data_IF_126927773694
#
_entry.id   IF_126927773694
#
_cell.length_a   1.000
_cell.length_b   1.000
_cell.length_c   1.000
_cell.angle_alpha   90.00
_cell.angle_beta   90.00
_cell.angle_gamma   90.00
#
_symmetry.space_group_name_H-M   'P 1'
#
loop_
_entity.id
_entity.type
_entity.pdbx_description
1 polymer ?
#
# COMPACT_ATOMS: atom_id res chain seq x y z
N UNK A 1 -9.08 4.23 18.98
CA UNK A 1 -7.57 4.15 18.39
C UNK A 1 -7.20 2.71 18.77
N UNK A 2 -6.27 2.28 18.32
CA UNK A 2 -5.50 0.93 18.59
C UNK A 2 -3.92 1.77 19.51
N UNK A 3 -3.86 1.34 20.53
CA UNK A 3 -2.72 1.69 21.34
C UNK A 3 -1.26 0.88 20.56
N UNK A 4 -1.06 1.56 19.30
CA UNK A 4 0.67 0.88 19.26
C UNK A 4 1.36 1.91 18.39
N UNK A 5 2.76 1.48 18.30
CA UNK A 5 3.67 2.07 17.46
C UNK A 5 3.19 2.13 16.35
N UNK A 6 3.94 2.76 16.01
CA UNK A 6 3.82 3.24 14.12
C UNK A 6 5.05 3.33 13.53
N UNK A 7 5.41 2.61 12.78
CA UNK A 7 6.74 3.06 11.74
C UNK A 7 6.14 3.24 10.27
N UNK A 8 6.92 4.53 9.62
CA UNK A 8 6.71 5.27 8.66
C UNK A 8 7.29 4.65 7.43
N UNK A 9 7.05 3.63 6.91
CA UNK A 9 7.85 2.69 5.84
C UNK A 9 8.47 3.63 4.90
N UNK A 10 7.81 5.04 4.24
CA UNK A 10 8.56 5.77 3.42
C UNK A 10 9.86 6.63 4.03
N UNK A 11 10.38 6.36 4.93
CA UNK A 11 11.28 6.99 5.42
C UNK A 11 12.23 5.78 5.53
N UNK A 12 11.70 4.77 5.99
CA UNK A 12 12.85 3.87 5.58
C UNK A 12 12.92 3.21 4.10
N UNK A 13 12.03 3.07 2.92
CA UNK A 13 12.36 2.65 2.05
C UNK A 13 13.46 4.02 1.10
N UNK A 14 13.11 5.08 1.95
CA UNK A 14 14.01 5.75 0.92
C UNK A 14 15.21 6.21 1.72
N UNK A 15 15.25 5.80 2.97
CA UNK A 15 16.79 5.57 3.18
C UNK A 15 17.69 4.05 2.56
N UNK A 16 16.74 3.27 2.09
CA UNK A 16 17.16 2.14 1.34
C UNK A 16 17.39 1.38 2.97
N UNK A 17 16.90 1.83 4.09
CA UNK A 17 16.91 0.64 4.90
C UNK A 17 16.29 -0.53 5.49
N UNK A 18 16.92 -1.62 5.41
CA UNK A 18 16.33 -2.92 5.25
C UNK A 18 16.64 -3.81 7.01
N UNK A 19 17.15 -3.14 7.72
CA UNK A 19 17.45 -3.84 8.76
C UNK A 19 16.56 -4.34 9.89
N UNK A 20 16.80 -5.04 10.54
CA UNK A 20 15.74 -5.45 11.95
C UNK A 20 14.98 -4.62 12.36
N UNK A 21 13.11 -5.06 12.43
CA UNK A 21 12.59 -4.03 13.05
C UNK A 21 12.15 -4.89 14.63
N UNK A 22 12.01 -4.48 15.56
CA UNK A 22 11.72 -4.81 17.05
C UNK A 22 10.13 -4.72 16.55
N UNK A 23 9.25 -6.11 17.17
CA UNK A 23 7.92 -5.77 17.30
C UNK A 23 7.31 -6.77 18.34
N UNK A 24 6.17 -6.11 18.03
CA UNK A 24 5.43 -7.30 19.25
C UNK A 24 4.82 -8.57 18.35
N UNK A 25 4.30 -8.85 18.98
CA UNK A 25 3.37 -10.57 18.38
C UNK A 25 2.12 -9.86 17.22
N UNK A 26 1.91 -8.99 17.22
CA UNK A 26 1.09 -8.60 16.29
C UNK A 26 2.00 -7.56 15.68
N UNK A 27 1.47 -7.95 14.13
CA UNK A 27 1.97 -6.57 13.53
C UNK A 27 0.73 -6.30 12.28
N UNK A 28 0.43 -4.70 12.28
CA UNK A 28 -0.53 -4.32 10.78
C UNK A 28 0.29 -3.79 10.20
N UNK A 29 0.16 -4.05 8.99
CA UNK A 29 0.44 -4.07 7.86
C UNK A 29 -0.73 -2.91 7.09
N UNK A 30 -0.39 -1.59 6.97
CA UNK A 30 -1.10 -0.69 6.33
C UNK A 30 -0.38 0.34 4.82
N UNK A 31 -1.49 -0.24 4.04
CA UNK A 31 -0.38 0.37 2.57
C UNK A 31 -1.69 0.60 1.47
N UNK A 32 -1.19 1.60 0.51
CA UNK A 32 -2.21 1.58 -0.42
C UNK A 32 -2.27 0.14 -1.55
N UNK A 33 -3.13 0.18 -2.39
CA UNK A 33 -3.11 -0.65 -3.39
C UNK A 33 -2.99 -0.41 -4.59
N UNK A 34 -1.88 -0.70 -5.14
CA UNK A 34 -1.03 -0.75 -6.44
C UNK A 34 -1.85 -1.95 -7.54
N UNK A 35 -2.47 -1.73 -8.49
CA UNK A 35 -3.13 -2.48 -9.36
C UNK A 35 -3.27 -4.03 -8.98
N UNK A 36 -3.71 -3.81 -7.64
CA UNK A 36 -4.61 -5.06 -7.48
C UNK A 36 -3.67 -5.75 -6.36
N UNK A 37 -3.05 -5.43 -6.06
CA UNK A 37 -1.22 -5.95 -4.72
C UNK A 37 -0.85 -4.89 -4.17
N UNK A 38 -0.56 -4.89 -2.97
CA UNK A 38 0.62 -3.80 -2.29
C UNK A 38 1.47 -3.36 -3.23
N UNK A 39 2.16 -2.31 -3.26
CA UNK A 39 2.94 -1.65 -3.97
C UNK A 39 4.57 -3.15 -3.87
N UNK A 40 5.24 -3.30 -4.94
CA UNK A 40 6.05 -3.54 -5.35
C UNK A 40 6.90 -3.49 -4.41
N UNK A 41 7.76 -2.88 -3.95
CA UNK A 41 8.42 -1.63 -2.92
C UNK A 41 8.05 -2.07 -1.63
N UNK A 42 6.92 -2.30 -0.99
CA UNK A 42 6.18 -2.77 0.12
C UNK A 42 6.68 -3.61 0.36
N UNK A 43 6.28 -5.06 -0.38
CA UNK A 43 6.42 -5.92 -0.50
C UNK A 43 7.87 -6.90 -0.87
N UNK A 44 8.90 -5.62 -1.27
CA UNK A 44 9.79 -5.89 -1.49
C UNK A 44 10.95 -5.81 -0.08
N UNK A 45 10.65 -4.65 0.50
CA UNK A 45 11.05 -4.17 1.60
C UNK A 45 10.70 -4.93 2.96
N UNK A 46 9.78 -5.03 2.71
CA UNK A 46 9.23 -6.75 4.00
C UNK A 46 10.01 -8.01 3.50
N UNK A 47 9.91 -8.32 2.27
CA UNK A 47 10.68 -9.32 2.37
C UNK A 47 12.04 -9.39 2.75
N UNK A 48 12.37 -8.02 2.68
CA UNK A 48 14.42 -8.50 2.77
C UNK A 48 14.24 -8.01 4.08
N UNK A 49 13.64 -6.85 5.47
CA UNK A 49 13.31 -6.74 6.49
C UNK A 49 13.22 -8.16 7.58
N UNK A 50 13.90 -8.30 8.49
CA UNK A 50 13.31 -9.03 9.24
C UNK A 50 12.54 -8.29 10.72
N UNK A 51 11.05 -8.67 11.14
CA UNK A 51 10.47 -8.54 12.33
C UNK A 51 10.37 -9.48 13.15
N UNK A 52 11.77 -8.82 13.62
CA UNK A 52 12.18 -9.36 15.23
C UNK A 52 11.11 -9.97 16.57
N UNK A 53 10.15 -10.94 16.57
CA UNK A 53 9.46 -11.22 17.83
C UNK A 53 7.50 -11.22 17.09
N UNK A 54 7.63 -10.71 16.05
CA UNK A 54 6.60 -10.85 14.80
C UNK A 54 6.26 -12.21 14.92
N UNK A 55 4.82 -12.64 15.17
CA UNK A 55 3.85 -14.05 15.18
C UNK A 55 2.95 -13.64 14.11
N UNK A 56 2.24 -12.39 13.79
CA UNK A 56 1.23 -12.54 13.60
C UNK A 56 1.10 -11.29 12.36
N UNK A 57 0.30 -11.40 11.18
CA UNK A 57 0.36 -10.39 10.36
C UNK A 57 -0.94 -10.18 9.93
N UNK A 58 -2.06 -9.15 9.84
CA UNK A 58 -2.68 -8.19 9.56
C UNK A 58 -2.51 -7.27 7.79
N UNK A 59 -2.77 -7.41 6.91
CA UNK A 59 -2.70 -6.38 6.14
C UNK A 59 -4.17 -5.78 5.58
N UNK A 60 -3.92 -4.01 6.05
CA UNK A 60 -5.37 -3.27 5.65
C UNK A 60 -4.98 -2.46 4.61
N UNK A 61 -5.73 -2.28 3.38
CA UNK A 61 -5.54 -1.68 1.99
C UNK A 61 -6.46 -0.69 2.05
N UNK A 62 -5.92 0.63 1.40
CA UNK A 62 -6.84 1.23 0.87
C UNK A 62 -6.96 1.17 -0.55
N UNK A 63 -7.40 1.62 -1.50
CA UNK A 63 -8.20 1.14 -2.82
C UNK A 63 -9.45 2.09 -3.17
N UNK A 64 -9.44 2.96 -4.28
CA UNK A 64 -9.85 3.27 -5.11
C UNK A 64 -11.58 2.45 -5.29
N UNK A 65 -11.71 1.62 -5.55
CA UNK A 65 -12.36 0.40 -5.41
C UNK A 65 -12.68 -0.64 -4.63
N UNK A 66 -11.52 -1.48 -5.56
CA UNK A 66 -11.59 -2.89 -4.83
C UNK A 66 -9.81 -3.21 -4.88
N UNK A 67 -9.54 -4.26 -3.85
CA UNK A 67 -8.05 -4.95 -4.20
C UNK A 67 -8.10 -6.32 -5.20
N UNK A 68 -8.66 -6.20 -5.54
CA UNK A 68 -9.25 -7.93 -6.22
C UNK A 68 -8.57 -9.09 -5.71
N UNK A 69 -7.36 -9.88 -6.17
CA UNK A 69 -6.79 -11.04 -5.35
C UNK A 69 -5.52 -10.86 -3.98
N UNK A 70 -5.28 -9.55 -3.84
CA UNK A 70 -4.50 -9.35 -2.85
C UNK A 70 -3.64 -9.95 -2.18
N UNK A 71 -5.22 -10.30 -1.33
CA UNK A 71 -5.53 -11.91 0.03
C UNK A 71 -4.42 -12.81 -0.50
N UNK A 72 -4.67 -13.50 -1.75
CA UNK A 72 -3.68 -14.33 -2.38
C UNK A 72 -2.04 -13.73 -1.94
N UNK A 73 -1.39 -13.15 -2.19
CA UNK A 73 -0.24 -12.37 -2.69
C UNK A 73 0.35 -11.98 -0.98
N UNK A 74 -0.45 -11.50 0.18
CA UNK A 74 -0.41 -11.27 1.41
C UNK A 74 -0.16 -12.11 2.15
N UNK A 75 -1.13 -13.45 2.04
CA UNK A 75 -0.62 -14.62 2.41
C UNK A 75 0.64 -15.44 2.00
N UNK A 76 0.76 -15.41 0.37
CA UNK A 76 1.96 -16.06 0.43
C UNK A 76 3.30 -15.11 0.93
N UNK A 77 3.17 -13.91 1.15
CA UNK A 77 4.18 -12.91 1.72
C UNK A 77 4.13 -13.65 2.98
N UNK A 78 3.00 -13.71 4.07
CA UNK A 78 3.12 -13.57 5.30
C UNK A 78 3.87 -15.08 5.68
N UNK A 79 3.85 -16.45 4.50
CA UNK A 79 4.74 -17.37 5.01
C UNK A 79 5.85 -17.20 4.33
N UNK A 80 6.19 -16.61 3.19
CA UNK A 80 7.40 -16.13 3.51
C UNK A 80 8.09 -15.93 4.43
N UNK A 81 7.43 -15.28 5.08
CA UNK A 81 8.25 -14.21 6.25
C UNK A 81 7.84 -14.90 7.94
N UNK A 82 7.27 -16.60 7.35
CA UNK A 82 6.46 -17.36 8.96
C UNK A 82 6.33 -17.00 9.82
N UNK A 83 4.84 -16.14 9.24
CA UNK A 83 3.81 -15.16 10.58
C UNK A 83 2.36 -15.92 9.73
N UNK A 84 2.12 -16.08 10.96
CA UNK A 84 0.44 -16.49 10.86
C UNK A 84 -0.04 -15.29 9.99
N UNK A 85 -1.17 -15.73 8.87
CA UNK A 85 -1.95 -14.65 8.35
C UNK A 85 -2.72 -14.42 8.92
N UNK A 86 -3.32 -13.49 9.28
CA UNK A 86 -4.65 -12.49 9.63
C UNK A 86 -5.35 -11.93 8.72
N UNK A 87 -5.61 -12.18 7.42
CA UNK A 87 -6.16 -11.66 6.62
C UNK A 87 -5.95 -10.35 5.92
N UNK A 88 -6.50 -10.31 5.38
CA UNK A 88 -6.53 -8.69 4.07
C UNK A 88 -8.02 -8.46 4.37
N UNK A 89 -8.18 -7.29 4.78
CA UNK A 89 -9.09 -6.20 4.72
C UNK A 89 -8.89 -4.91 3.86
N UNK A 90 -9.76 -4.38 3.03
CA UNK A 90 -10.06 -3.20 1.99
C UNK A 90 -10.47 -2.07 2.78
N UNK A 91 -10.27 -0.89 2.48
CA UNK A 91 -11.33 0.47 2.59
C UNK A 91 -11.15 1.24 1.75
N UNK A 92 -12.39 1.56 0.97
CA UNK A 92 -12.59 2.22 -0.16
C UNK A 92 -12.42 3.68 0.34
N UNK A 93 -11.50 4.72 -0.29
CA UNK A 93 -10.95 6.09 -0.09
C UNK A 93 -11.02 6.89 -1.36
N UNK A 94 -10.73 7.79 -1.61
CA UNK A 94 -11.01 8.46 -2.76
C UNK A 94 -9.66 8.48 -4.01
N UNK A 95 -10.22 8.02 -4.99
CA UNK A 95 -9.53 7.80 -6.14
C UNK A 95 -8.19 8.86 -6.33
N UNK A 96 -7.10 8.58 -6.37
CA UNK A 96 -5.89 9.16 -6.41
C UNK A 96 -5.06 9.52 -7.86
N UNK A 97 -5.28 7.89 -8.22
CA UNK A 97 -4.69 7.55 -9.25
C UNK A 97 -5.32 8.44 -10.87
N UNK A 98 -4.84 9.87 -11.06
CA UNK A 98 -5.48 11.01 -12.05
C UNK A 98 -4.81 10.31 -13.25
N UNK A 99 -4.17 9.52 -13.59
CA UNK A 99 -3.66 9.09 -14.94
C UNK A 99 -4.60 8.24 -15.67
N UNK A 100 -5.47 7.12 -14.81
CA UNK A 100 -6.84 6.86 -15.46
C UNK A 100 -7.72 7.22 -15.15
N UNK A 101 -7.71 7.29 -13.84
CA UNK A 101 -9.01 7.85 -13.47
C UNK A 101 -9.26 9.38 -13.02
N UNK A 102 -10.88 9.71 -12.71
CA UNK A 102 -11.14 10.87 -12.69
C UNK A 102 -11.29 11.10 -10.96
N UNK A 103 -10.74 12.33 -10.45
CA UNK A 103 -10.35 12.14 -8.79
C UNK A 103 -12.02 12.40 -8.45
N UNK A 104 -12.48 12.27 -7.47
CA UNK A 104 -13.92 12.70 -6.95
C UNK A 104 -13.41 14.20 -6.51
N UNK A 105 -14.79 15.13 -6.80
CA UNK A 105 -15.03 16.26 -6.19
C UNK A 105 -14.42 16.41 -4.55
N UNK A 106 -14.59 17.66 -4.25
CA UNK A 106 -14.42 17.69 -2.29
C UNK A 106 -16.13 17.08 -1.35
N UNK A 107 -16.82 17.27 -2.59
CA UNK A 107 -18.14 16.73 -1.55
C UNK A 107 -18.32 15.17 -1.99
N UNK A 108 -17.86 14.43 -3.24
CA UNK A 108 -17.73 13.09 -2.85
C UNK A 108 -16.73 12.49 -1.97
N UNK A 109 -15.43 13.23 -2.57
CA UNK A 109 -14.11 12.43 -1.42
C UNK A 109 -14.39 12.45 -0.09
N UNK A 110 -15.26 13.59 0.54
CA UNK A 110 -15.93 13.57 2.21
C UNK A 110 -16.73 12.87 2.24
N UNK A 111 -17.58 12.54 1.21
CA UNK A 111 -19.00 11.22 1.17
C UNK A 111 -17.83 9.44 1.31
N UNK A 112 -16.55 9.81 0.78
CA UNK A 112 -16.29 8.37 0.96
C UNK A 112 -15.95 8.21 1.65
N UNK A 113 -14.68 9.17 2.40
CA UNK A 113 -14.32 8.97 4.17
C UNK A 113 -15.36 8.62 4.86
N UNK A 114 -16.54 9.40 5.34
CA UNK A 114 -17.80 9.27 5.94
C UNK A 114 -17.92 7.94 6.01
N UNK A 115 -18.10 7.20 4.78
CA UNK A 115 -18.66 5.95 4.33
C UNK A 115 -17.62 4.79 4.87
N UNK A 116 -16.25 5.09 4.73
CA UNK A 116 -14.83 4.23 5.12
C UNK A 116 -15.25 4.07 6.68
N UNK A 117 -15.10 4.92 7.60
CA UNK A 117 -15.17 5.09 8.98
C UNK A 117 -15.91 3.76 9.98
N UNK A 118 -17.06 3.10 9.33
CA UNK A 118 -17.73 2.07 9.80
C UNK A 118 -16.93 0.98 9.52
N UNK A 119 -15.85 0.57 8.30
CA UNK A 119 -15.28 -0.56 7.92
C UNK A 119 -14.16 -0.41 8.83
N UNK A 120 -13.37 0.65 9.08
CA UNK A 120 -11.99 1.12 9.78
C UNK A 120 -12.74 0.45 11.33
N UNK A 121 -13.91 0.83 11.80
CA UNK A 121 -14.18 0.35 13.15
C UNK A 121 -14.16 -0.84 13.07
N UNK A 122 -14.67 -1.64 12.11
CA UNK A 122 -15.04 -3.47 12.59
C UNK A 122 -13.46 -3.84 12.14
N UNK A 123 -12.95 -3.81 11.43
CA UNK A 123 -11.09 -4.06 11.11
C UNK A 123 -10.24 -3.59 12.25
N UNK A 124 -10.51 -2.36 13.38
CA UNK A 124 -9.87 -2.15 14.61
C UNK A 124 -10.38 -3.38 15.94
N UNK A 125 -12.10 -3.78 15.58
CA UNK A 125 -12.04 -4.42 16.68
C UNK A 125 -11.79 -6.07 16.34
N UNK A 126 -11.63 -6.56 15.06
CA UNK A 126 -11.22 -7.83 14.56
C UNK A 126 -9.46 -7.61 15.26
N UNK A 127 -8.74 -6.83 15.26
CA UNK A 127 -7.75 -6.59 15.43
C UNK A 127 -7.42 -6.91 16.86
N UNK A 128 -8.37 -6.16 17.57
CA UNK A 128 -7.80 -5.79 19.41
C UNK A 128 -8.36 -7.24 19.91
N UNK A 129 -8.99 -8.08 18.96
CA UNK A 129 -9.58 -9.16 19.38
C UNK A 129 -9.11 -10.09 18.96
N UNK A 130 -7.94 -10.37 18.31
CA UNK A 130 -6.92 -11.21 17.96
C UNK A 130 -7.78 -11.57 16.65
N UNK A 131 -8.34 -11.65 15.93
CA UNK A 131 -9.52 -12.25 15.13
C UNK A 131 -9.01 -11.88 13.83
N UNK A 132 -9.20 -13.27 13.12
CA UNK A 132 -8.64 -13.13 11.87
C UNK A 132 -9.65 -12.01 10.58
N UNK A 133 -9.40 -11.39 9.73
CA UNK A 133 -10.40 -10.81 8.84
C UNK A 133 -11.28 -11.66 7.89
N UNK A 134 -12.70 -11.59 7.60
CA UNK A 134 -13.03 -12.13 6.78
C UNK A 134 -12.82 -12.29 5.57
N UNK A 135 -12.42 -13.45 4.52
CA UNK A 135 -12.01 -14.41 3.56
C UNK A 135 -12.57 -13.21 2.38
N UNK A 136 -11.97 -12.51 1.58
CA UNK A 136 -12.50 -11.28 0.86
C UNK A 136 -13.36 -12.21 -0.72
N UNK A 137 -14.03 -11.83 -1.42
CA UNK A 137 -14.55 -12.36 -2.02
C UNK A 137 -13.97 -12.33 -3.37
N UNK A 138 -13.78 -13.12 -4.00
CA UNK A 138 -12.85 -13.28 -5.03
C UNK A 138 -13.77 -13.70 -6.30
N UNK A 139 -13.58 -13.30 -7.47
CA UNK A 139 -14.18 -13.88 -8.63
C UNK A 139 -12.91 -14.03 -9.65
N UNK A 140 -13.22 -14.81 -10.67
CA UNK A 140 -12.51 -15.01 -12.17
C UNK A 140 -11.62 -14.01 -12.43
N UNK A 141 -12.35 -12.84 -12.39
CA UNK A 141 -11.85 -11.30 -12.94
C UNK A 141 -10.89 -10.46 -12.12
N UNK A 142 -10.96 -11.24 -10.62
CA UNK A 142 -10.13 -10.44 -9.62
C UNK A 142 -8.86 -11.21 -9.39
N UNK A 143 -8.66 -12.73 -9.95
CA UNK A 143 -7.99 -13.66 -10.53
C UNK A 143 -6.90 -12.96 -11.47
N UNK A 144 -7.43 -13.03 -12.60
CA UNK A 144 -6.98 -12.72 -13.65
C UNK A 144 -6.37 -11.13 -13.61
N UNK A 145 -6.61 -10.59 -13.38
CA UNK A 145 -6.34 -8.69 -12.92
C UNK A 145 -5.26 -8.22 -12.34
N UNK A 146 -4.91 -9.41 -11.37
CA UNK A 146 -3.98 -9.27 -9.49
C UNK A 146 -3.09 -10.03 -10.41
N UNK A 147 -2.99 -11.50 -11.09
CA UNK A 147 -2.40 -12.43 -11.31
C UNK A 147 -1.76 -12.19 -12.96
N UNK A 148 -2.60 -11.98 -14.08
CA UNK A 148 -1.60 -11.57 -15.40
C UNK A 148 -1.10 -9.75 -15.59
N UNK A 149 -2.03 -9.42 -15.13
CA UNK A 149 -2.40 -7.63 -15.68
C UNK A 149 -2.00 -7.08 -14.86
N UNK A 150 -1.71 -7.57 -13.60
CA UNK A 150 -0.51 -6.68 -12.35
C UNK A 150 1.35 -6.72 -13.14
N UNK A 151 1.41 -8.08 -13.32
CA UNK A 151 2.94 -7.76 -13.60
C UNK A 151 2.96 -6.89 -15.05
N UNK A 152 2.10 -7.30 -16.22
CA UNK A 152 2.17 -6.43 -17.37
C UNK A 152 2.22 -4.63 -17.47
N UNK A 153 1.34 -4.66 -16.32
CA UNK A 153 0.64 -3.16 -16.28
C UNK A 153 2.07 -2.67 -15.54
N UNK A 154 2.62 -2.96 -14.53
CA UNK A 154 3.90 -2.66 -13.76
C UNK A 154 5.03 -2.39 -14.88
N UNK A 155 5.13 -2.91 -15.75
CA UNK A 155 6.09 -3.21 -16.30
C UNK A 155 6.00 -2.78 -17.57
N UNK A 156 5.29 -2.53 -18.00
CA UNK A 156 4.92 -1.79 -19.66
C UNK A 156 3.97 -0.67 -19.52
N UNK A 157 3.19 -0.36 -18.46
CA UNK A 157 2.27 0.35 -18.58
C UNK A 157 2.84 1.81 -17.69
N UNK A 158 3.09 1.44 -16.78
CA UNK A 158 3.60 2.40 -15.64
C UNK A 158 4.96 2.81 -15.74
N UNK A 159 5.31 3.79 -16.46
CA UNK A 159 6.62 4.35 -17.31
C UNK A 159 6.77 5.89 -17.13
N UNK A 160 7.82 6.42 -16.76
CA UNK A 160 8.33 8.08 -16.75
C UNK A 160 8.84 8.51 -17.97
N UNK A 161 8.78 7.79 -19.07
CA UNK A 161 9.20 8.12 -20.74
C UNK A 161 8.64 9.61 -20.98
N UNK A 162 7.07 9.70 -20.60
CA UNK A 162 6.50 11.04 -21.27
C UNK A 162 6.67 12.06 -19.98
N UNK A 163 7.21 11.95 -19.18
CA UNK A 163 7.27 12.73 -17.79
C UNK A 163 8.61 14.44 -18.65
N UNK A 164 7.85 15.43 -18.06
CA UNK A 164 8.79 16.41 -18.54
C UNK A 164 8.50 17.73 -17.86
N UNK A 165 9.37 18.23 -17.39
CA UNK A 165 9.67 19.40 -16.78
C UNK A 165 9.89 20.75 -17.16
N UNK A 166 8.46 21.90 -17.17
CA UNK A 166 8.35 23.13 -17.85
C UNK A 166 9.31 23.87 -17.12
N UNK A 167 9.36 24.84 -18.49
CA UNK A 167 10.10 26.23 -17.66
C UNK A 167 9.61 26.95 -16.50
N UNK A 168 8.71 26.49 -15.80
CA UNK A 168 8.24 26.98 -14.63
C UNK A 168 8.96 26.67 -13.70
N UNK A 169 9.57 25.55 -13.34
CA UNK A 169 10.59 24.84 -12.56
C UNK A 169 11.48 25.53 -12.03
N UNK A 170 11.25 25.96 -10.81
CA UNK A 170 12.37 27.16 -9.89
C UNK A 170 13.72 26.15 -9.33
N UNK A 171 13.76 24.92 -9.77
CA UNK A 171 15.20 24.34 -9.53
C UNK A 171 14.98 24.13 -7.44
N UNK A 172 13.68 24.34 -6.71
CA UNK A 172 13.73 24.15 -5.88
C UNK A 172 13.59 22.30 -4.81
N UNK A 173 13.97 21.70 -5.75
CA UNK A 173 14.19 20.45 -4.73
C UNK A 173 13.03 19.78 -4.33
N UNK A 174 11.71 20.54 -4.19
CA UNK A 174 10.61 19.68 -3.19
C UNK A 174 10.47 18.33 -3.28
N UNK A 175 10.04 18.56 -5.02
CA UNK A 175 9.86 17.17 -5.49
C UNK A 175 10.58 16.01 -4.91
N UNK A 176 11.77 16.34 -5.35
CA UNK A 176 12.95 15.39 -4.79
C UNK A 176 12.70 15.04 -3.34
N UNK A 177 12.83 15.86 -2.45
CA UNK A 177 13.00 16.10 -1.27
C UNK A 177 11.67 14.73 -0.63
N UNK A 178 10.20 15.71 -1.30
CA UNK A 178 9.11 14.52 -0.93
C UNK A 178 8.87 13.10 -1.54
N UNK A 179 9.81 13.07 -2.72
CA UNK A 179 9.62 11.82 -3.13
C UNK A 179 9.95 10.70 -2.02
N UNK A 180 9.15 9.82 -1.36
CA UNK A 180 9.88 8.13 -1.11
C UNK A 180 10.14 7.34 -1.85
N UNK A 181 10.04 7.58 -2.78
CA UNK A 181 10.74 6.27 -3.45
C UNK A 181 12.19 6.39 -4.39
N UNK A 182 12.88 8.19 -4.17
CA UNK A 182 14.07 8.80 -4.56
C UNK A 182 14.05 8.46 -6.00
N UNK A 183 12.77 8.54 -6.65
CA UNK A 183 12.60 8.56 -8.23
C UNK A 183 12.84 9.81 -8.87
N UNK A 184 13.29 11.14 -8.52
CA UNK A 184 13.52 12.35 -8.93
C UNK A 184 14.79 12.72 -8.29
N UNK A 185 15.34 13.42 -9.16
CA UNK A 185 16.42 13.75 -9.22
C UNK A 185 16.62 15.13 -10.29
N UNK A 186 17.07 16.42 -9.56
CA UNK A 186 17.35 17.56 -10.05
C UNK A 186 18.93 17.41 -11.46
N UNK A 187 18.55 17.85 -12.47
CA UNK A 187 19.82 17.67 -13.43
C UNK A 187 19.93 19.32 -13.56
N UNK A 188 20.97 19.75 -13.40
CA UNK A 188 21.89 21.28 -13.93
C UNK A 188 20.42 21.99 -13.11
N UNK A 189 20.58 21.75 -12.16
CA UNK A 189 19.13 22.87 -11.45
C UNK A 189 17.82 23.00 -11.79
N UNK A 190 17.43 21.88 -11.98
CA UNK A 190 15.90 21.32 -12.70
C UNK A 190 15.89 20.01 -12.71
#
# INVERSE_FOLDING_TARGET
ALETDCLNLNERIKAEDTSSVQTEENVILVTPTYAWRIPHIVSDWLGKAELVGAKRIWFVMDCGSEIGNAAKYNRELAARKKLTYMGTAQIVMPENYIALFSAPDKQEAKAIVENAKPAIRSIIDCIRNGMEFPAPRNNLYDRFMSGAVNPIFCKKIVKADAFTVSDACIGCGKCVQLCPLNNIRLDKDK
#
